data_IF_384444639442
#
_entry.id   IF_384444639442
#
_cell.length_a   1.000
_cell.length_b   1.000
_cell.length_c   1.000
_cell.angle_alpha   90.00
_cell.angle_beta   90.00
_cell.angle_gamma   90.00
#
_symmetry.space_group_name_H-M   'P 1'
#
loop_
_entity.id
_entity.type
_entity.pdbx_description
1 polymer ?
#
# COMPACT_ATOMS: atom_id res chain seq x y z
N UNK A 1 -2.34 -2.04 -16.06
CA UNK A 1 -2.73 -1.21 -15.30
C UNK A 1 -2.27 0.57 -15.50
N UNK A 2 -3.06 1.11 -15.51
CA UNK A 2 -2.39 2.16 -16.10
C UNK A 2 -2.94 3.70 -14.91
N UNK A 3 -2.19 3.24 -13.84
CA UNK A 3 -1.36 4.49 -12.83
C UNK A 3 -0.46 5.24 -13.02
N UNK A 4 -1.36 6.78 -13.04
CA UNK A 4 -0.52 8.15 -13.61
C UNK A 4 -0.64 8.77 -12.48
N UNK A 5 0.58 8.70 -11.46
CA UNK A 5 0.88 9.51 -10.47
C UNK A 5 2.05 9.67 -9.85
N UNK A 6 2.44 11.16 -9.57
CA UNK A 6 4.02 11.77 -9.35
C UNK A 6 4.73 10.87 -8.43
N UNK A 7 4.30 9.65 -8.09
CA UNK A 7 5.65 9.26 -7.33
C UNK A 7 6.28 9.96 -6.22
N UNK A 8 4.84 10.56 -5.09
CA UNK A 8 4.99 11.35 -4.32
C UNK A 8 5.66 10.90 -3.05
N UNK A 9 6.86 11.27 -2.50
CA UNK A 9 7.52 10.67 -1.21
C UNK A 9 6.68 11.22 -0.13
N UNK A 10 6.81 10.45 0.98
CA UNK A 10 6.37 10.70 2.36
C UNK A 10 7.07 11.95 2.95
N UNK A 11 6.31 12.77 3.25
CA UNK A 11 6.85 13.84 4.16
C UNK A 11 6.37 13.98 5.77
N UNK A 12 7.06 14.99 6.71
CA UNK A 12 7.01 14.54 7.69
C UNK A 12 5.44 14.68 8.32
N UNK A 13 4.67 15.80 7.47
CA UNK A 13 3.30 15.71 7.60
C UNK A 13 2.37 14.83 7.75
N UNK A 14 2.72 13.77 6.59
CA UNK A 14 2.23 12.47 6.21
C UNK A 14 2.42 11.91 7.55
N UNK A 15 3.73 11.43 8.60
CA UNK A 15 3.75 10.97 9.46
C UNK A 15 3.13 11.51 11.13
N UNK A 16 2.70 13.08 11.06
CA UNK A 16 2.37 13.41 12.27
C UNK A 16 0.80 12.98 11.81
N UNK A 17 0.29 13.15 10.57
CA UNK A 17 -1.68 12.71 10.01
C UNK A 17 -1.40 11.17 10.52
N UNK A 18 -0.78 10.10 10.32
CA UNK A 18 -0.74 8.86 10.30
C UNK A 18 -0.64 8.52 12.12
N UNK A 19 0.03 9.51 12.59
CA UNK A 19 0.38 8.99 14.12
C UNK A 19 -0.78 9.18 14.81
N UNK A 20 -1.46 10.66 14.37
CA UNK A 20 -2.61 11.01 14.87
C UNK A 20 -3.84 10.23 14.53
N UNK A 21 -4.00 9.79 13.45
CA UNK A 21 -4.97 8.85 12.91
C UNK A 21 -4.63 6.60 13.65
N UNK A 22 -3.67 7.10 14.08
CA UNK A 22 -3.61 5.25 14.75
C UNK A 22 -3.38 5.63 16.16
N UNK A 23 -3.57 6.92 16.49
CA UNK A 23 -3.35 7.15 18.26
C UNK A 23 -1.74 6.44 18.93
N UNK A 24 -1.14 7.16 17.87
CA UNK A 24 0.78 6.57 18.66
C UNK A 24 1.62 7.73 18.50
N UNK A 25 2.40 7.63 18.51
CA UNK A 25 3.56 8.66 18.80
C UNK A 25 4.28 9.04 16.93
N UNK A 26 4.67 9.90 16.91
CA UNK A 26 5.44 10.60 15.77
C UNK A 26 6.64 9.25 15.39
N UNK A 27 7.55 9.23 16.73
CA UNK A 27 9.17 8.53 16.81
C UNK A 27 8.28 7.70 16.46
N UNK A 28 7.32 6.80 17.39
CA UNK A 28 7.06 5.05 17.22
C UNK A 28 6.61 4.73 15.42
N UNK A 29 5.38 5.86 14.82
CA UNK A 29 5.01 5.55 13.99
C UNK A 29 6.35 5.44 12.88
N UNK A 30 7.64 6.47 12.72
CA UNK A 30 8.83 6.73 11.95
C UNK A 30 9.87 5.24 12.14
N UNK A 31 9.90 4.99 13.34
CA UNK A 31 10.42 3.75 13.77
C UNK A 31 10.18 3.00 13.40
N UNK A 32 8.65 2.37 13.05
CA UNK A 32 8.37 1.34 12.02
C UNK A 32 8.34 1.40 10.40
N UNK A 33 8.34 2.61 9.97
CA UNK A 33 8.84 3.11 8.40
C UNK A 33 9.92 2.60 8.37
N UNK A 34 10.38 3.04 9.33
CA UNK A 34 12.39 2.98 9.03
C UNK A 34 12.91 1.63 8.57
N UNK A 35 12.18 0.83 9.50
CA UNK A 35 12.29 -1.38 9.27
C UNK A 35 11.78 -1.87 8.32
N UNK A 36 10.29 -1.47 8.46
CA UNK A 36 9.31 -2.50 7.25
C UNK A 36 8.92 -1.80 5.66
N UNK A 37 9.51 -0.34 5.94
CA UNK A 37 9.34 0.08 4.64
C UNK A 37 10.42 0.19 3.59
N UNK A 38 9.94 -0.15 2.30
CA UNK A 38 10.81 -0.92 1.24
C UNK A 38 11.95 0.57 1.19
N UNK A 39 11.67 1.82 1.69
CA UNK A 39 11.84 2.95 1.46
C UNK A 39 11.70 3.61 0.11
N UNK A 40 11.29 3.26 -1.40
CA UNK A 40 10.92 3.53 -2.42
C UNK A 40 10.03 2.46 -2.65
N UNK A 41 8.85 3.49 -2.67
CA UNK A 41 7.41 2.66 -2.77
C UNK A 41 7.38 2.90 -4.74
N UNK A 42 7.69 3.44 -5.37
CA UNK A 42 7.63 3.74 -6.80
C UNK A 42 8.95 3.31 -7.35
N UNK A 43 8.82 2.59 -8.76
CA UNK A 43 9.71 2.06 -9.82
C UNK A 43 10.40 3.81 -10.15
N UNK A 44 11.56 3.34 -11.51
CA UNK A 44 11.92 4.36 -12.19
C UNK A 44 11.14 5.10 -13.36
N UNK A 45 10.19 4.70 -12.64
CA UNK A 45 8.89 4.98 -14.26
C UNK A 45 7.91 5.35 -13.74
N UNK A 46 7.61 5.88 -12.16
CA UNK A 46 7.06 6.16 -11.39
C UNK A 46 5.77 5.36 -11.20
N UNK A 47 5.76 4.08 -11.64
CA UNK A 47 4.73 3.01 -11.43
C UNK A 47 4.85 2.97 -9.62
N UNK A 48 3.69 2.22 -8.99
CA UNK A 48 3.75 1.52 -8.01
C UNK A 48 4.29 0.08 -7.57
N UNK A 49 5.80 -0.05 -6.96
CA UNK A 49 6.31 -1.42 -6.87
C UNK A 49 5.10 -2.02 -5.81
N UNK A 50 4.64 -3.08 -6.86
CA UNK A 50 3.90 -4.66 -6.27
C UNK A 50 4.50 -5.98 -6.25
N UNK A 51 3.81 -6.59 -5.57
CA UNK A 51 4.38 -7.97 -6.05
C UNK A 51 3.17 -8.73 -5.63
N UNK A 52 2.90 -9.37 -6.91
CA UNK A 52 1.86 -10.59 -6.96
C UNK A 52 2.02 -11.59 -6.23
N UNK A 53 0.66 -11.77 -5.92
CA UNK A 53 0.53 -12.82 -4.85
C UNK A 53 -0.06 -13.77 -6.03
N UNK A 54 0.00 -14.76 -6.14
CA UNK A 54 0.43 -15.88 -6.78
C UNK A 54 -1.26 -16.39 -5.80
N UNK A 55 -1.58 -17.15 -4.98
CA UNK A 55 -2.77 -17.50 -4.24
C UNK A 55 -4.15 -16.53 -4.16
N UNK A 56 -3.39 -15.09 -4.36
CA UNK A 56 -4.64 -13.99 -4.22
C UNK A 56 -5.44 -13.96 -5.36
N UNK A 57 -4.78 -14.25 -6.37
CA UNK A 57 -5.66 -14.69 -7.54
C UNK A 57 -6.05 -15.84 -7.70
N UNK A 58 -6.31 -16.66 -6.95
CA UNK A 58 -7.44 -17.77 -6.84
C UNK A 58 -8.19 -17.93 -5.90
N UNK A 59 -8.45 -17.00 -5.15
CA UNK A 59 -9.45 -16.84 -3.91
C UNK A 59 -10.55 -16.00 -4.96
N UNK A 60 -9.80 -15.17 -6.11
CA UNK A 60 -10.99 -14.07 -6.61
C UNK A 60 -11.27 -15.14 -8.33
N UNK A 61 -11.34 -15.83 -8.60
CA UNK A 61 -11.61 -16.98 -9.58
C UNK A 61 -13.10 -17.87 -9.26
N UNK A 62 -13.51 -18.39 -7.94
CA UNK A 62 -15.01 -18.66 -7.12
C UNK A 62 -15.84 -17.55 -7.39
N UNK A 63 -16.44 -17.29 -8.33
CA UNK A 63 -18.14 -16.71 -8.52
C UNK A 63 -18.64 -17.46 -8.53
N UNK A 64 -20.25 -17.63 -7.44
CA UNK A 64 -20.94 -18.40 -7.07
C UNK A 64 -22.10 -18.12 -8.31
N UNK A 65 -21.72 -19.13 -9.73
CA UNK A 65 -23.04 -19.01 -10.45
C UNK A 65 -23.67 -20.58 -9.95
N UNK A 66 -24.66 -19.65 -9.45
CA UNK A 66 -26.13 -20.31 -9.14
C UNK A 66 -27.10 -19.41 -8.27
N UNK A 67 -27.96 -18.95 -9.35
CA UNK A 67 -29.51 -19.17 -9.45
C UNK A 67 -30.05 -18.98 -10.87
N UNK A 68 -30.42 -19.31 -11.38
CA UNK A 68 -31.06 -19.78 -12.75
C UNK A 68 -32.72 -20.29 -11.78
N UNK A 69 -33.79 -19.41 -12.25
CA UNK A 69 -35.31 -19.48 -11.79
C UNK A 69 -35.82 -20.93 -10.79
#
# INVERSE_FOLDING_TARGET
MNFIGTARRLSLDDFVRGARRIGCEVAALRSVAAVEARGRGFDAQNRPIVLPEVMSSFATSRSPSARKR
#
